data_IF_867064887397
#
_entry.id   IF_867064887397
#
_cell.length_a   1.000
_cell.length_b   1.000
_cell.length_c   1.000
_cell.angle_alpha   90.00
_cell.angle_beta   90.00
_cell.angle_gamma   90.00
#
_symmetry.space_group_name_H-M   'P 1'
#
loop_
_entity.id
_entity.type
_entity.pdbx_description
1 polymer ?
#
# COMPACT_ATOMS: atom_id res chain seq x y z
N UNK A 1 -11.09 -8.37 5.13
CA UNK A 1 -11.55 -7.37 4.02
C UNK A 1 -10.73 -6.96 2.78
N UNK A 2 -10.49 -7.00 2.10
CA UNK A 2 -9.55 -7.08 1.12
C UNK A 2 -10.26 -5.16 0.80
N UNK A 3 -9.35 -4.04 0.52
CA UNK A 3 -9.38 -2.84 0.19
C UNK A 3 -9.31 -2.61 -1.19
N UNK A 4 -9.80 -1.82 -2.46
CA UNK A 4 -10.04 -1.26 -3.32
C UNK A 4 -9.29 0.03 -3.47
N UNK A 5 -9.06 0.72 -4.01
CA UNK A 5 -8.60 1.78 -4.36
C UNK A 5 -9.20 3.39 -4.54
N UNK A 6 -10.65 2.85 -5.04
CA UNK A 6 -11.83 3.43 -4.75
C UNK A 6 -12.40 3.70 -3.22
N UNK A 7 -12.01 2.55 -2.43
CA UNK A 7 -12.48 2.64 -1.15
C UNK A 7 -11.59 3.88 -0.26
N UNK A 8 -10.08 3.51 -0.33
CA UNK A 8 -9.34 4.19 -0.04
C UNK A 8 -9.65 5.54 -0.17
N UNK A 9 -9.83 6.22 -1.84
CA UNK A 9 -10.15 7.41 -2.41
C UNK A 9 -11.41 8.32 -1.76
N UNK A 10 -12.34 7.21 -1.63
CA UNK A 10 -13.56 7.88 -0.97
C UNK A 10 -13.55 8.17 0.33
N UNK A 11 -12.96 8.02 1.56
CA UNK A 11 -12.17 8.22 2.91
C UNK A 11 -11.72 9.52 2.53
N UNK A 12 -10.20 9.16 1.78
CA UNK A 12 -8.87 9.79 1.62
C UNK A 12 -9.77 11.48 1.22
N UNK A 13 -11.13 11.71 0.16
CA UNK A 13 -11.55 12.68 -0.24
C UNK A 13 -12.83 12.87 0.59
N UNK A 14 -13.07 12.37 1.44
CA UNK A 14 -14.29 12.70 2.49
C UNK A 14 -15.81 12.92 1.14
N UNK A 15 -15.52 11.94 0.51
CA UNK A 15 -16.83 11.90 -0.37
C UNK A 15 -17.84 11.35 0.42
N UNK A 16 -19.17 11.87 -0.08
CA UNK A 16 -20.78 11.74 0.26
C UNK A 16 -20.82 10.19 0.54
N UNK A 17 -21.07 9.82 2.12
CA UNK A 17 -20.82 9.00 2.47
C UNK A 17 -19.66 8.01 3.35
N UNK A 18 -18.27 8.67 3.38
CA UNK A 18 -17.11 8.27 3.60
C UNK A 18 -17.81 8.13 5.24
N UNK A 19 -18.43 8.71 6.12
CA UNK A 19 -18.42 8.26 7.60
C UNK A 19 -19.12 6.48 7.59
N UNK A 20 -20.04 6.46 7.16
CA UNK A 20 -20.58 4.80 6.84
C UNK A 20 -19.36 3.43 6.56
N UNK A 21 -18.58 3.85 5.31
CA UNK A 21 -17.22 3.32 5.36
C UNK A 21 -16.47 3.14 5.71
N UNK A 22 -16.25 4.21 6.87
CA UNK A 22 -15.26 4.68 7.68
C UNK A 22 -15.33 3.24 8.83
N UNK A 23 -17.17 3.30 9.24
CA UNK A 23 -17.49 2.42 9.88
C UNK A 23 -17.21 1.19 9.59
N UNK A 24 -17.44 0.66 8.72
CA UNK A 24 -17.63 -0.42 8.44
C UNK A 24 -16.06 -1.01 8.33
N UNK A 25 -15.40 -0.26 7.73
CA UNK A 25 -13.94 -0.46 8.14
C UNK A 25 -13.42 -0.68 9.73
N UNK A 26 -14.35 0.00 10.52
CA UNK A 26 -13.41 0.00 11.81
C UNK A 26 -13.96 -1.16 12.15
N UNK A 27 -14.98 -1.74 12.21
CA UNK A 27 -15.81 -3.14 12.51
C UNK A 27 -14.97 -4.17 12.23
N UNK A 28 -14.39 -4.36 10.94
CA UNK A 28 -13.66 -5.44 10.27
C UNK A 28 -12.53 -5.72 11.30
N UNK A 29 -12.72 -7.36 11.48
CA UNK A 29 -11.90 -7.88 12.31
C UNK A 29 -10.44 -7.84 11.17
N UNK A 30 -10.35 -7.92 9.97
CA UNK A 30 -8.91 -7.67 9.46
C UNK A 30 -9.06 -7.02 8.15
N UNK A 31 -8.32 -5.94 8.18
CA UNK A 31 -8.07 -5.32 6.51
C UNK A 31 -6.97 -5.55 5.73
N UNK A 32 -6.98 -5.82 4.53
CA UNK A 32 -5.42 -6.20 3.34
C UNK A 32 -5.98 -5.00 2.64
N UNK A 33 -5.05 -4.71 2.05
CA UNK A 33 -4.84 -3.70 0.59
C UNK A 33 -3.61 -4.68 -0.13
N UNK A 34 -3.61 -4.41 -1.32
CA UNK A 34 -2.85 -5.06 -2.47
C UNK A 34 -1.86 -4.06 -2.83
N UNK A 35 -1.09 -4.10 -2.65
CA UNK A 35 0.09 -3.25 -3.13
C UNK A 35 -0.06 -2.50 -4.41
N UNK A 36 -0.32 -2.74 -5.93
CA UNK A 36 -1.15 -2.27 -6.72
C UNK A 36 -2.39 -1.02 -6.31
N UNK A 37 -2.76 -1.72 -5.71
CA UNK A 37 -3.82 -0.49 -4.80
C UNK A 37 -3.75 0.62 -4.35
N UNK A 38 -2.36 0.28 -3.27
CA UNK A 38 -1.77 1.58 -3.18
C UNK A 38 -1.17 2.36 -4.06
N UNK A 39 -0.70 2.06 -4.82
CA UNK A 39 0.08 2.82 -6.39
C UNK A 39 -1.18 3.60 -6.88
N UNK A 40 -2.41 3.14 -6.65
CA UNK A 40 -3.21 3.80 -7.84
C UNK A 40 -3.77 4.60 -6.69
N UNK A 41 -3.85 4.36 -5.53
CA UNK A 41 -4.73 5.16 -4.74
C UNK A 41 -3.61 6.76 -4.47
N UNK A 42 -2.47 6.34 -4.43
CA UNK A 42 -1.40 7.58 -4.25
C UNK A 42 -1.21 8.12 -5.76
N UNK A 43 -1.07 7.72 -6.77
CA UNK A 43 -1.51 8.20 -8.64
C UNK A 43 -2.49 9.47 -8.38
N UNK A 44 -3.62 8.63 -7.83
CA UNK A 44 -4.70 9.35 -7.53
C UNK A 44 -4.46 11.07 -6.92
N UNK A 45 -4.47 10.28 -5.96
CA UNK A 45 -3.85 11.67 -4.77
C UNK A 45 -3.00 12.90 -5.37
N UNK A 46 -1.91 12.05 -5.80
CA UNK A 46 -1.29 13.44 -6.05
C UNK A 46 -1.44 14.43 -7.51
N UNK A 47 -2.14 13.31 -8.41
CA UNK A 47 -2.37 14.07 -9.46
C UNK A 47 -3.98 15.00 -8.79
N UNK A 48 -4.38 14.94 -7.60
CA UNK A 48 -5.99 15.59 -7.77
C UNK A 48 -5.03 16.76 -6.17
N UNK A 49 -4.74 16.71 -5.71
CA UNK A 49 -3.98 16.98 -4.61
C UNK A 49 -2.54 17.36 -4.03
N UNK A 50 -1.88 17.35 -4.86
CA UNK A 50 -0.57 16.89 -4.89
C UNK A 50 0.62 16.14 -3.90
N UNK A 51 1.63 16.58 -4.27
CA UNK A 51 2.75 15.41 -3.31
C UNK A 51 2.37 15.24 -2.08
N UNK A 52 2.06 16.21 -1.33
CA UNK A 52 2.00 16.45 0.30
C UNK A 52 1.11 15.44 0.76
N UNK A 53 -0.10 14.72 0.01
CA UNK A 53 -1.18 14.41 0.77
C UNK A 53 -0.50 12.70 0.76
N UNK A 54 0.71 12.33 0.33
CA UNK A 54 1.35 10.95 0.68
C UNK A 54 1.17 10.62 1.95
N UNK A 55 1.77 11.82 3.02
CA UNK A 55 1.90 11.46 4.31
C UNK A 55 0.31 11.11 4.82
N UNK A 56 -0.79 11.58 4.33
CA UNK A 56 -1.99 11.45 4.94
C UNK A 56 -2.55 10.31 4.35
N UNK A 57 -1.98 10.05 3.19
CA UNK A 57 -2.28 8.29 2.96
C UNK A 57 -1.25 7.36 3.87
N UNK A 58 -0.40 7.33 4.02
CA UNK A 58 0.15 6.91 5.21
C UNK A 58 -0.23 7.02 6.08
N UNK A 59 -1.00 8.31 6.86
CA UNK A 59 -1.34 8.01 8.32
C UNK A 59 -2.57 7.45 8.42
N UNK A 60 -3.14 7.26 7.40
CA UNK A 60 -4.74 6.30 7.26
C UNK A 60 -4.70 4.97 7.50
N UNK A 61 -3.39 4.57 6.41
CA UNK A 61 -3.17 3.00 6.22
C UNK A 61 -2.45 2.71 7.68
N UNK A 62 -1.58 3.56 8.45
CA UNK A 62 -1.24 2.80 9.72
C UNK A 62 -2.37 2.86 10.39
N UNK A 63 -3.43 4.28 10.78
CA UNK A 63 -4.32 4.05 11.40
C UNK A 63 -5.55 2.65 11.61
N UNK A 64 -5.31 2.03 10.03
CA UNK A 64 -6.10 0.86 9.67
C UNK A 64 -5.66 -0.59 9.56
N UNK A 65 -4.33 -0.04 10.30
CA UNK A 65 -3.21 -0.88 10.37
C UNK A 65 -2.96 -2.28 8.84
N UNK A 66 -2.61 -1.15 7.86
CA UNK A 66 -2.40 -1.93 6.92
C UNK A 66 -1.15 -1.95 6.95
N UNK A 67 -0.41 -3.29 6.34
CA UNK A 67 1.27 -3.11 6.49
C UNK A 67 1.77 -2.82 4.83
N UNK A 68 2.71 -1.94 4.41
CA UNK A 68 2.96 -2.24 3.00
C UNK A 68 4.70 -2.25 2.28
N UNK A 69 4.94 -2.81 1.31
CA UNK A 69 6.00 -3.48 0.84
C UNK A 69 6.80 -2.22 0.71
N UNK A 70 6.22 -1.11 0.59
CA UNK A 70 7.10 -0.20 0.10
C UNK A 70 7.75 1.16 1.29
N UNK A 71 7.16 0.43 2.31
CA UNK A 71 7.29 1.27 3.41
C UNK A 71 8.49 0.54 4.36
N UNK A 72 8.79 -0.96 4.44
CA UNK A 72 9.72 -1.41 4.62
C UNK A 72 11.05 -1.57 3.76
N UNK A 73 10.89 -1.68 2.43
CA UNK A 73 11.76 -1.91 1.84
C UNK A 73 12.11 -0.90 0.57
N UNK A 74 11.29 0.03 0.09
CA UNK A 74 11.40 1.14 -0.47
C UNK A 74 12.55 2.01 -0.47
N UNK A 75 13.09 2.34 -1.79
CA UNK A 75 14.19 3.04 -2.56
C UNK A 75 14.29 4.30 -1.47
N UNK A 76 15.18 4.90 -1.41
CA UNK A 76 15.86 6.38 -0.14
C UNK A 76 15.27 5.61 1.55
N UNK A 77 14.54 4.55 1.82
CA UNK A 77 14.31 4.28 3.55
C UNK A 77 15.07 3.35 3.58
N UNK A 78 15.17 2.23 2.84
CA UNK A 78 15.97 0.65 3.42
C UNK A 78 16.88 -0.09 2.50
N UNK A 79 18.01 -0.26 2.49
CA UNK A 79 18.99 -1.06 1.87
C UNK A 79 18.48 -1.99 0.72
N UNK A 80 17.34 -2.38 1.00
CA UNK A 80 16.85 -2.91 -0.17
C UNK A 80 16.53 -2.34 -1.59
N UNK A 81 16.05 -0.57 -0.86
CA UNK A 81 16.14 0.12 -2.64
C UNK A 81 14.96 -0.23 -2.80
N UNK A 82 13.91 -1.39 -2.71
CA UNK A 82 12.84 -1.38 -4.06
C UNK A 82 12.04 -0.10 -4.61
N UNK A 83 12.17 -0.58 -5.26
CA UNK A 83 11.62 -0.17 -6.67
C UNK A 83 9.39 -0.01 -6.89
N UNK A 84 8.99 0.75 -7.23
CA UNK A 84 7.30 0.81 -7.78
C UNK A 84 7.45 -1.11 -8.05
N UNK A 85 8.12 -1.75 -8.81
CA UNK A 85 7.29 -2.68 -9.45
C UNK A 85 8.27 -3.67 -8.98
N UNK A 86 9.08 -3.54 -8.06
CA UNK A 86 10.11 -4.75 -7.14
C UNK A 86 8.77 -4.48 -5.61
N UNK A 87 8.18 -3.89 -5.32
CA UNK A 87 7.77 -3.59 -4.50
C UNK A 87 6.08 -4.30 -4.71
N UNK A 88 5.55 -4.14 -6.04
CA UNK A 88 4.67 -5.15 -6.42
C UNK A 88 4.53 -6.77 -6.63
N UNK A 89 5.86 -6.77 -6.95
CA UNK A 89 6.25 -8.82 -7.30
C UNK A 89 6.71 -9.22 -5.93
N UNK A 90 7.00 -8.08 -5.26
CA UNK A 90 7.83 -8.52 -3.40
C UNK A 90 5.70 -8.87 -2.86
N UNK A 91 4.78 -8.09 -2.95
CA UNK A 91 3.70 -8.37 -2.66
C UNK A 91 2.96 -9.39 -3.03
N UNK A 92 3.00 -9.95 -4.30
CA UNK A 92 2.96 -11.09 -5.27
C UNK A 92 3.22 -12.45 -4.26
N UNK A 93 4.53 -12.35 -4.38
CA UNK A 93 5.17 -13.25 -3.59
C UNK A 93 4.70 -13.76 -2.32
N UNK A 94 4.65 -12.46 -1.59
CA UNK A 94 4.32 -12.69 0.38
C UNK A 94 3.44 -13.07 -0.11
N UNK A 95 2.09 -12.61 -0.08
CA UNK A 95 0.64 -13.19 -0.20
C UNK A 95 0.61 -14.48 -1.03
N UNK A 96 1.28 -14.50 -1.75
CA UNK A 96 1.26 -16.61 -3.07
C UNK A 96 1.89 -17.43 -1.94
N UNK A 97 2.80 -17.18 -1.07
CA UNK A 97 3.80 -17.79 -0.32
C UNK A 97 4.84 -18.40 -1.32
N UNK A 98 4.69 -18.11 -2.83
CA UNK A 98 5.70 -18.98 -3.75
C UNK A 98 6.75 -18.15 -3.64
N UNK A 99 8.02 -18.77 -4.02
CA UNK A 99 9.74 -17.89 -4.47
C UNK A 99 9.17 -16.83 -5.39
N UNK A 100 10.07 -15.79 -5.51
CA UNK A 100 10.28 -14.67 -6.31
C UNK A 100 11.04 -15.29 -7.31
N UNK A 101 11.01 -14.76 -8.09
CA UNK A 101 12.33 -15.26 -9.63
C UNK A 101 12.68 -13.63 -9.89
N UNK A 102 13.84 -13.45 -9.32
CA UNK A 102 14.66 -12.04 -9.74
C UNK A 102 15.71 -11.94 -10.41
N UNK A 103 16.69 -11.13 -11.10
CA UNK A 103 17.95 -11.33 -11.52
C UNK A 103 18.63 -10.06 -10.85
N UNK A 104 19.61 -10.31 -10.31
CA UNK A 104 20.53 -9.49 -9.86
C UNK A 104 20.29 -9.40 -7.67
N UNK A 105 20.68 -8.61 -7.19
CA UNK A 105 20.14 -8.59 -5.61
C UNK A 105 19.15 -7.39 -5.18
N UNK A 106 18.08 -7.03 -6.07
CA UNK A 106 16.91 -6.36 -5.91
C UNK A 106 15.85 -6.70 -4.57
N UNK A 107 16.09 -8.15 -4.32
CA UNK A 107 15.36 -8.49 -3.37
C UNK A 107 16.58 -9.00 -1.96
N UNK A 108 17.86 -9.22 -2.51
CA UNK A 108 18.49 -10.03 -1.26
C UNK A 108 18.20 -9.40 0.19
N UNK A 109 18.07 -7.95 0.51
CA UNK A 109 18.03 -7.66 1.98
C UNK A 109 16.60 -7.14 2.18
N UNK A 110 15.31 -8.34 1.32
CA UNK A 110 14.06 -8.21 1.95
C UNK A 110 13.66 -10.05 2.81
N UNK A 111 12.27 -9.60 2.95
CA UNK A 111 12.49 -11.46 4.19
C UNK A 111 11.46 -12.15 3.08
N UNK A 112 11.59 -12.06 1.62
CA UNK A 112 11.37 -12.86 0.98
C UNK A 112 13.27 -13.47 -0.11
N UNK A 113 14.30 -13.19 0.40
CA UNK A 113 15.81 -13.76 0.00
C UNK A 113 15.61 -14.77 1.11
#
# INVERSE_FOLDING_TARGET
>A
MVLGSSVLLHILFREPGYPEVARKLNGASQLLVGAPTLVETAMVLIHREGDTQLLVLEDFLRRLRVESAFRRFGKGRHPAALNLGDCLSYAVAKVSGLPLAYVGDDFAHTDLA
#
